data_IF_889041828586
#
_entry.id   IF_889041828586
#
_cell.length_a   1.000
_cell.length_b   1.000
_cell.length_c   1.000
_cell.angle_alpha   90.00
_cell.angle_beta   90.00
_cell.angle_gamma   90.00
#
_symmetry.space_group_name_H-M   'P 1'
#
loop_
_entity.id
_entity.type
_entity.pdbx_description
1 polymer ?
#
# COMPACT_ATOMS: atom_id res chain seq x y z
N UNK A 1 17.11 25.16 17.85
CA UNK A 1 15.88 24.35 18.39
C UNK A 1 15.53 23.45 16.72
N UNK A 2 16.09 21.77 16.92
CA UNK A 2 15.56 20.97 16.24
C UNK A 2 14.10 21.18 15.74
N UNK A 3 13.74 21.80 14.86
CA UNK A 3 12.45 21.39 13.87
C UNK A 3 12.15 20.20 13.20
N UNK A 4 11.77 19.16 14.29
CA UNK A 4 11.49 17.94 14.01
C UNK A 4 10.18 18.35 13.27
N UNK A 5 10.12 18.08 11.95
CA UNK A 5 8.33 17.80 11.35
C UNK A 5 7.74 16.96 12.00
N UNK A 6 6.63 17.52 12.43
CA UNK A 6 5.65 15.94 12.58
C UNK A 6 5.53 15.11 11.71
N UNK A 7 5.05 13.60 11.65
CA UNK A 7 5.31 12.58 11.36
C UNK A 7 4.14 12.59 10.94
N UNK A 8 3.57 11.58 9.49
CA UNK A 8 2.10 11.79 8.78
C UNK A 8 1.43 10.85 9.64
N UNK A 9 0.15 11.33 9.49
CA UNK A 9 -1.00 11.14 10.02
C UNK A 9 -1.18 9.45 9.03
N UNK A 10 -1.21 8.99 9.75
CA UNK A 10 -1.34 7.28 9.88
C UNK A 10 -3.15 6.56 9.89
N UNK A 11 -3.29 6.05 8.98
CA UNK A 11 -4.89 5.66 9.03
C UNK A 11 -4.66 4.23 8.59
N UNK A 12 -5.20 3.50 9.77
CA UNK A 12 -5.40 2.27 9.39
C UNK A 12 -6.82 1.35 9.87
N UNK A 13 -7.30 0.37 8.69
CA UNK A 13 -8.26 -0.36 8.97
C UNK A 13 -8.29 -1.43 8.48
N UNK A 14 -9.19 -2.74 8.92
CA UNK A 14 -9.55 -4.08 7.84
C UNK A 14 -10.33 -4.07 7.51
N UNK A 15 -10.11 -4.50 6.03
CA UNK A 15 -11.33 -4.86 5.19
C UNK A 15 -11.31 -6.35 4.15
N UNK A 16 -12.27 -6.67 3.78
CA UNK A 16 -12.83 -8.06 3.51
C UNK A 16 -12.17 -7.91 1.72
N UNK A 17 -12.45 -8.84 1.21
CA UNK A 17 -11.56 -9.29 -0.50
C UNK A 17 -12.47 -8.30 -0.84
N UNK A 18 -13.48 -7.86 -1.15
CA UNK A 18 -14.71 -7.74 -1.85
C UNK A 18 -14.08 -5.69 -1.42
N UNK A 19 -13.86 -5.28 -0.73
CA UNK A 19 -13.61 -3.88 -0.41
C UNK A 19 -11.88 -3.94 -1.24
N UNK A 20 -10.92 -4.89 -0.78
CA UNK A 20 -9.48 -4.94 -1.76
C UNK A 20 -9.89 -5.05 -2.87
N UNK A 21 -10.59 -5.55 -4.03
CA UNK A 21 -11.09 -5.21 -4.80
C UNK A 21 -11.14 -4.23 -5.29
N UNK A 22 -12.21 -3.27 -4.75
CA UNK A 22 -12.99 -2.15 -5.22
C UNK A 22 -11.93 -1.24 -4.81
N UNK A 23 -10.53 -1.27 -3.68
CA UNK A 23 -9.16 -0.63 -3.50
C UNK A 23 -8.92 -0.53 -4.94
N UNK A 24 -8.29 -1.77 -5.26
CA UNK A 24 -7.42 -1.65 -6.29
C UNK A 24 -7.78 -1.21 -7.25
N UNK A 25 -9.36 -1.36 -7.78
CA UNK A 25 -10.07 -0.91 -8.75
C UNK A 25 -9.82 0.79 -8.92
N UNK A 26 -10.43 1.53 -7.80
CA UNK A 26 -10.09 2.45 -7.39
C UNK A 26 -8.66 3.29 -7.54
N UNK A 27 -7.73 2.42 -7.29
CA UNK A 27 -6.07 3.21 -7.86
C UNK A 27 -6.12 2.67 -8.80
N UNK A 28 -6.18 1.98 -9.47
CA UNK A 28 -6.14 1.82 -11.15
C UNK A 28 -6.81 2.98 -11.83
N UNK A 29 -8.57 3.14 -11.67
CA UNK A 29 -8.65 3.65 -12.26
C UNK A 29 -8.82 5.34 -12.07
N UNK A 30 -8.71 6.14 -11.11
CA UNK A 30 -9.00 7.09 -10.28
C UNK A 30 -7.77 7.76 -9.45
N UNK A 31 -6.68 7.54 -9.46
CA UNK A 31 -5.24 7.85 -9.52
C UNK A 31 -4.04 7.52 -10.27
N UNK A 32 -3.02 7.82 -9.90
CA UNK A 32 -1.78 7.62 -11.17
C UNK A 32 -1.34 6.99 -10.49
N UNK A 33 -1.09 5.57 -10.95
CA UNK A 33 -0.48 4.66 -9.88
C UNK A 33 1.11 4.81 -10.11
N UNK A 34 2.42 4.97 -9.17
CA UNK A 34 3.37 5.00 -9.14
C UNK A 34 4.14 3.57 -9.12
N UNK A 35 3.88 3.39 -8.32
CA UNK A 35 4.48 1.71 -7.59
C UNK A 35 3.65 0.60 -7.17
N UNK A 36 4.01 -0.25 -7.55
CA UNK A 36 3.41 -1.25 -6.55
C UNK A 36 3.97 -2.50 -6.28
N UNK A 37 4.75 -2.49 -4.59
CA UNK A 37 5.78 -3.12 -4.54
C UNK A 37 5.56 -4.31 -3.68
N UNK A 38 5.82 -5.62 -3.82
CA UNK A 38 5.49 -7.13 -2.91
C UNK A 38 6.48 -6.81 -1.79
N UNK A 39 6.16 -7.65 -0.98
CA UNK A 39 6.88 -7.57 0.44
C UNK A 39 6.91 -8.96 0.79
N UNK A 40 7.48 -10.23 0.01
CA UNK A 40 7.81 -11.34 0.10
C UNK A 40 8.63 -11.98 1.23
N UNK A 41 9.33 -11.72 2.27
CA UNK A 41 10.19 -11.97 3.46
C UNK A 41 11.04 -11.36 3.73
N UNK A 42 11.18 -11.45 5.21
CA UNK A 42 12.11 -10.88 6.17
C UNK A 42 13.89 -10.66 4.87
N UNK A 43 13.96 -9.03 4.90
CA UNK A 43 15.47 -8.74 4.12
C UNK A 43 14.86 -7.88 3.63
N UNK A 44 16.05 -6.72 2.86
CA UNK A 44 16.35 -6.03 1.82
C UNK A 44 16.11 -7.04 0.49
N UNK A 45 14.97 -6.80 0.08
CA UNK A 45 14.81 -7.21 -1.51
C UNK A 45 14.97 -5.99 -2.64
N UNK A 46 16.59 -5.76 -2.89
CA UNK A 46 16.43 -4.98 -3.73
C UNK A 46 15.83 -4.29 -5.02
N UNK A 47 15.35 -3.57 -5.20
CA UNK A 47 14.62 -3.29 -6.61
C UNK A 47 13.62 -4.25 -6.63
N UNK A 48 12.50 -4.47 -6.27
CA UNK A 48 11.95 -5.44 -6.08
C UNK A 48 11.00 -5.26 -7.48
N UNK A 49 10.44 -6.01 -8.71
CA UNK A 49 10.11 -5.38 -9.64
C UNK A 49 8.90 -4.75 -9.32
N UNK A 50 8.02 -3.66 -10.12
CA UNK A 50 6.73 -3.15 -9.38
C UNK A 50 6.22 -4.26 -9.90
N UNK A 51 5.29 -4.92 -9.45
CA UNK A 51 3.87 -6.01 -10.23
C UNK A 51 2.93 -4.92 -10.44
N UNK A 52 1.93 -5.48 -11.29
CA UNK A 52 0.91 -5.09 -11.85
C UNK A 52 -0.32 -4.94 -10.38
N UNK A 53 -1.55 -4.57 -10.53
CA UNK A 53 -2.40 -4.14 -9.84
C UNK A 53 -3.06 -5.90 -9.80
N UNK A 54 -3.36 -6.57 -10.68
CA UNK A 54 -3.88 -7.36 -11.01
C UNK A 54 -3.29 -9.21 -10.08
N UNK A 55 -1.76 -8.54 -10.36
CA UNK A 55 -1.27 -9.31 -9.65
C UNK A 55 -0.77 -8.99 -8.46
N UNK A 56 -1.21 -8.24 -7.59
CA UNK A 56 -1.18 -7.32 -6.13
C UNK A 56 -2.27 -8.02 -5.71
N UNK A 57 -3.66 -8.08 -6.09
CA UNK A 57 -4.32 -8.82 -5.57
C UNK A 57 -4.21 -10.54 -5.43
N UNK A 58 -4.27 -11.20 -6.59
CA UNK A 58 -3.76 -12.70 -6.55
C UNK A 58 -2.94 -12.87 -5.33
N UNK A 59 -1.82 -11.74 -5.35
CA UNK A 59 -0.99 -12.22 -4.03
C UNK A 59 -1.15 -11.95 -2.73
N UNK A 60 -1.87 -10.91 -2.65
CA UNK A 60 -2.76 -11.06 -1.40
C UNK A 60 -4.02 -12.04 -1.07
N UNK A 61 -4.75 -12.25 -2.00
CA UNK A 61 -5.67 -13.09 -1.41
C UNK A 61 -5.11 -14.60 -1.63
N UNK A 62 -4.11 -14.78 -2.66
CA UNK A 62 -3.35 -16.02 -2.12
C UNK A 62 -2.49 -16.34 -1.31
N UNK A 63 -2.23 -15.49 -0.34
CA UNK A 63 -1.04 -15.08 0.34
C UNK A 63 -0.13 -15.47 0.00
N UNK A 64 0.59 -14.95 -0.93
CA UNK A 64 2.06 -14.70 -1.02
C UNK A 64 2.97 -14.23 -0.90
N UNK A 65 2.76 -12.96 -0.16
CA UNK A 65 3.19 -12.36 0.38
C UNK A 65 2.91 -11.83 1.80
N UNK A 66 3.55 -11.11 2.20
CA UNK A 66 3.22 -10.30 3.68
C UNK A 66 2.42 -8.77 3.65
N UNK A 67 2.75 -8.13 2.40
CA UNK A 67 2.43 -7.50 2.32
C UNK A 67 2.45 -6.62 0.77
N UNK A 68 1.76 -5.63 0.33
CA UNK A 68 1.72 -4.71 -0.94
C UNK A 68 1.81 -3.63 -0.65
N UNK A 69 2.72 -2.70 -1.01
CA UNK A 69 2.58 -1.22 -1.00
C UNK A 69 2.40 -0.82 -2.22
N UNK A 70 0.92 0.45 -2.38
CA UNK A 70 0.84 0.99 -3.53
C UNK A 70 1.11 2.46 -3.26
N UNK A 71 1.75 2.64 -4.08
CA UNK A 71 2.52 4.31 -4.02
C UNK A 71 1.68 4.64 -5.18
N UNK A 72 0.99 5.68 -5.35
CA UNK A 72 0.04 6.68 -6.19
C UNK A 72 -0.26 7.78 -5.83
N UNK A 73 -0.93 8.74 -6.95
CA UNK A 73 -1.14 10.52 -6.97
C UNK A 73 -2.48 10.18 -7.16
N UNK A 74 -2.68 10.90 -6.12
CA UNK A 74 -4.22 11.68 -5.55
C UNK A 74 -4.57 12.67 -5.46
N UNK A 75 -5.67 13.52 -6.11
CA UNK A 75 -5.61 15.30 -6.05
C UNK A 75 -4.35 16.27 -5.45
N UNK A 76 -3.03 15.66 -5.87
CA UNK A 76 -1.97 16.18 -6.22
C UNK A 76 -1.15 16.14 -4.73
N UNK A 77 -1.58 14.47 -3.71
CA UNK A 77 -1.17 13.86 -2.62
C UNK A 77 -0.12 12.75 -3.65
N UNK A 78 0.80 12.39 -2.50
CA UNK A 78 1.23 11.16 -2.80
C UNK A 78 0.70 10.03 -1.65
N UNK A 79 0.30 9.31 -2.19
CA UNK A 79 -0.25 8.33 -1.22
C UNK A 79 0.72 6.92 -0.86
N UNK A 80 0.83 6.62 0.00
CA UNK A 80 1.52 4.92 0.37
C UNK A 80 0.58 4.04 1.31
N UNK A 81 -0.23 3.03 0.18
CA UNK A 81 -1.17 2.54 1.20
C UNK A 81 -0.44 1.42 1.10
N UNK A 82 -0.03 0.73 2.32
CA UNK A 82 0.34 -1.00 2.72
C UNK A 82 -0.77 -2.12 3.56
N UNK A 83 -0.92 -3.01 2.39
CA UNK A 83 -1.94 -4.03 2.50
C UNK A 83 -1.35 -5.51 2.71
N UNK A 84 -1.37 -5.61 3.93
CA UNK A 84 -1.60 -6.75 4.34
C UNK A 84 -2.34 -8.14 4.73
N UNK A 85 -2.29 -9.13 4.41
CA UNK A 85 -3.16 -10.52 4.68
C UNK A 85 -3.32 -10.83 6.16
N UNK A 86 -4.36 -10.60 6.51
CA UNK A 86 -4.42 -11.34 7.80
C UNK A 86 -4.74 -13.21 7.80
N UNK A 87 -4.62 -13.96 8.84
CA UNK A 87 -5.03 -15.40 9.09
C UNK A 87 -6.25 -15.82 8.91
N UNK A 88 -7.45 -14.74 9.68
CA UNK A 88 -8.66 -14.98 9.18
C UNK A 88 -9.67 -14.42 7.88
N UNK A 89 -8.72 -14.15 6.74
CA UNK A 89 -8.78 -13.70 5.38
C UNK A 89 -9.37 -12.41 5.67
N UNK A 90 -8.96 -11.56 6.09
CA UNK A 90 -9.25 -10.16 5.84
C UNK A 90 -7.85 -9.66 5.43
N UNK A 91 -7.96 -8.12 5.33
CA UNK A 91 -6.93 -7.81 4.85
C UNK A 91 -6.89 -6.19 6.42
N UNK A 92 -5.58 -6.24 6.45
CA UNK A 92 -4.68 -4.51 7.22
C UNK A 92 -4.60 -3.83 6.14
N UNK A 93 -5.36 -2.85 5.96
CA UNK A 93 -4.43 -1.28 5.66
C UNK A 93 -3.84 -0.39 6.04
N UNK A 94 -2.79 -0.04 5.94
CA UNK A 94 -2.45 1.27 6.03
C UNK A 94 -2.09 2.13 5.40
N UNK A 95 -2.52 3.26 5.80
CA UNK A 95 -2.69 4.66 4.54
C UNK A 95 -1.57 6.09 5.24
N UNK A 96 -1.08 6.65 4.26
CA UNK A 96 -0.40 7.65 4.26
C UNK A 96 -0.21 8.56 3.38
N UNK A 97 -0.18 9.45 3.67
CA UNK A 97 -0.07 11.40 2.59
C UNK A 97 1.70 11.28 2.96
N UNK A 98 2.46 10.97 2.16
CA UNK A 98 3.54 11.01 1.76
C UNK A 98 4.20 12.81 1.13
N UNK A 99 2.82 13.69 0.88
CA UNK A 99 3.04 14.62 0.31
C UNK A 99 3.87 16.02 1.04
N UNK A 100 3.80 15.68 2.51
CA UNK A 100 4.81 16.36 3.48
C UNK A 100 5.84 15.53 3.38
N UNK A 101 7.55 16.18 3.38
CA UNK A 101 8.48 15.09 3.62
C UNK A 101 8.06 15.20 5.49
N UNK A 102 9.03 13.97 5.62
CA UNK A 102 9.45 14.21 7.33
C UNK A 102 10.37 14.98 7.22
N UNK A 103 10.32 16.15 7.16
CA UNK A 103 11.97 17.51 7.49
C UNK A 103 12.66 16.92 9.19
#
# INVERSE_FOLDING_TARGET
MSDTPPLPELHQSEIDENTLSQLITDIGEHTQVIEVIPKFGPGYVGQAPTIQLDEAFQFLTKRKVRGVQFHYRHQAAHWCDTVMPLPDGRFRIVRMDQSQPAG
#
